data_IF_826543044252
#
_entry.id   IF_826543044252
#
_cell.length_a   1.000
_cell.length_b   1.000
_cell.length_c   1.000
_cell.angle_alpha   90.00
_cell.angle_beta   90.00
_cell.angle_gamma   90.00
#
_symmetry.space_group_name_H-M   'P 1'
#
loop_
_entity.id
_entity.type
_entity.pdbx_description
1 polymer ?
#
# COMPACT_ATOMS: atom_id res chain seq x y z
N UNK A 1 31.95 12.49 -49.90
CA UNK A 1 30.90 13.13 -50.22
C UNK A 1 30.34 13.51 -48.68
N UNK A 2 31.00 15.26 -48.51
CA UNK A 2 30.82 15.24 -46.58
C UNK A 2 29.07 15.43 -46.43
N UNK A 3 28.56 14.91 -45.70
CA UNK A 3 27.41 15.23 -45.51
C UNK A 3 27.06 15.66 -44.04
N UNK A 4 26.71 16.52 -44.40
CA UNK A 4 26.57 18.01 -43.55
C UNK A 4 25.67 17.79 -42.29
N UNK A 5 25.84 18.06 -41.49
CA UNK A 5 25.14 18.01 -39.99
C UNK A 5 24.38 19.03 -40.00
N UNK A 6 23.09 18.95 -39.66
CA UNK A 6 21.64 19.95 -39.76
C UNK A 6 22.03 20.02 -38.49
N UNK A 7 22.42 21.46 -38.38
CA UNK A 7 22.62 22.61 -36.94
C UNK A 7 20.79 22.64 -36.58
N UNK A 8 20.05 22.13 -35.58
CA UNK A 8 19.10 22.43 -35.25
C UNK A 8 19.34 23.87 -34.62
N UNK A 9 18.62 24.75 -35.03
CA UNK A 9 18.22 26.14 -34.39
C UNK A 9 17.16 25.26 -33.06
N UNK A 10 17.49 26.22 -32.16
CA UNK A 10 16.20 25.77 -31.37
C UNK A 10 15.33 27.51 -30.82
N UNK A 11 14.30 27.16 -30.96
CA UNK A 11 13.25 28.32 -30.96
C UNK A 11 13.10 28.79 -29.64
N UNK A 12 13.24 29.88 -29.21
CA UNK A 12 13.24 30.46 -28.15
C UNK A 12 12.48 30.85 -26.95
N UNK A 13 11.14 29.92 -27.81
CA UNK A 13 10.00 30.16 -26.93
C UNK A 13 8.72 28.89 -26.80
N UNK A 14 9.78 27.49 -26.34
CA UNK A 14 9.27 26.45 -25.91
C UNK A 14 9.49 26.14 -24.34
N UNK A 15 8.63 26.44 -23.44
CA UNK A 15 8.33 26.27 -21.97
C UNK A 15 8.75 25.11 -21.49
N UNK A 16 9.22 23.98 -22.18
CA UNK A 16 9.94 23.17 -22.09
C UNK A 16 11.30 23.11 -21.69
N UNK A 17 11.87 23.14 -20.37
CA UNK A 17 13.12 23.05 -19.87
C UNK A 17 13.54 21.68 -20.25
N UNK A 18 13.83 21.04 -21.96
CA UNK A 18 14.39 20.11 -22.06
C UNK A 18 15.87 20.48 -21.72
N UNK A 19 16.66 19.26 -21.22
CA UNK A 19 18.27 19.51 -21.30
C UNK A 19 18.67 20.03 -19.66
N UNK A 20 18.25 19.59 -18.58
CA UNK A 20 18.84 19.29 -17.46
C UNK A 20 19.91 18.04 -17.25
N UNK A 21 20.83 17.71 -17.39
CA UNK A 21 21.75 17.06 -16.89
C UNK A 21 21.19 15.38 -16.43
N UNK A 22 20.87 14.72 -17.60
CA UNK A 22 20.25 13.52 -16.95
C UNK A 22 21.55 12.64 -17.09
N UNK A 23 22.29 12.41 -15.58
CA UNK A 23 23.71 11.88 -16.14
C UNK A 23 23.37 9.99 -16.42
N UNK A 24 24.35 9.84 -17.45
CA UNK A 24 24.83 8.99 -18.10
C UNK A 24 23.91 7.07 -17.76
N UNK A 25 24.11 7.24 -15.95
CA UNK A 25 23.68 6.29 -15.47
C UNK A 25 23.40 6.57 -13.88
N UNK A 26 22.43 6.60 -13.46
CA UNK A 26 22.29 6.88 -11.96
C UNK A 26 21.15 6.26 -11.62
N UNK A 27 21.56 6.15 -9.65
CA UNK A 27 20.57 5.10 -9.09
C UNK A 27 19.24 5.77 -9.05
N UNK A 28 18.01 5.07 -9.27
CA UNK A 28 17.22 5.62 -8.84
C UNK A 28 15.92 4.69 -8.39
N UNK A 29 15.18 5.45 -6.83
CA UNK A 29 14.09 4.63 -6.10
C UNK A 29 13.11 4.38 -7.60
N UNK A 30 12.05 3.46 -7.30
CA UNK A 30 11.39 3.44 -8.91
C UNK A 30 10.01 2.56 -8.06
N UNK A 31 8.57 3.28 -8.21
CA UNK A 31 7.48 2.35 -7.70
C UNK A 31 6.55 2.94 -8.68
N UNK A 32 5.38 1.73 -8.67
CA UNK A 32 4.44 1.77 -9.78
C UNK A 32 2.51 2.77 -8.96
N UNK A 33 2.82 3.64 -9.58
CA UNK A 33 1.64 4.83 -9.46
C UNK A 33 0.47 4.13 -9.25
N UNK A 34 0.18 3.04 -10.10
CA UNK A 34 -1.13 2.32 -10.93
C UNK A 34 -1.36 2.27 -12.30
N UNK A 35 -0.39 3.21 -12.67
CA UNK A 35 -0.51 3.65 -14.40
C UNK A 35 1.16 3.54 -14.91
N UNK A 36 1.96 4.06 -14.38
CA UNK A 36 3.85 4.31 -14.89
C UNK A 36 4.09 3.92 -13.93
N UNK A 37 5.43 3.87 -14.22
CA UNK A 37 6.92 3.66 -12.88
C UNK A 37 6.99 5.06 -13.03
N UNK A 38 7.22 5.33 -11.89
CA UNK A 38 7.67 6.54 -11.03
C UNK A 38 8.85 6.18 -10.40
N UNK A 39 9.95 7.03 -11.11
CA UNK A 39 11.89 7.32 -10.60
C UNK A 39 11.88 8.22 -9.74
N UNK A 40 12.81 8.12 -8.64
CA UNK A 40 13.59 9.59 -8.03
C UNK A 40 14.67 9.63 -7.94
N UNK A 41 15.77 9.86 -7.71
CA UNK A 41 16.51 9.95 -8.19
C UNK A 41 17.37 9.62 -6.45
N UNK A 42 18.29 8.52 -6.36
CA UNK A 42 18.62 8.17 -4.94
C UNK A 42 19.98 9.57 -4.94
N UNK A 43 20.01 10.49 -3.79
CA UNK A 43 20.84 11.35 -3.10
C UNK A 43 21.36 10.72 -1.99
N UNK A 44 22.60 11.07 -1.32
CA UNK A 44 23.32 11.11 -0.05
C UNK A 44 22.00 11.71 0.79
N UNK A 45 21.53 10.77 1.46
CA UNK A 45 21.16 11.33 2.89
C UNK A 45 21.72 11.53 3.59
N UNK A 46 21.30 12.59 4.52
CA UNK A 46 22.13 12.44 5.85
C UNK A 46 21.73 11.69 6.99
N UNK A 47 22.02 11.06 7.76
CA UNK A 47 21.58 10.27 8.72
C UNK A 47 20.59 10.59 9.17
N UNK A 48 19.41 10.68 9.25
CA UNK A 48 18.37 10.98 9.80
C UNK A 48 18.41 10.71 11.56
N UNK A 49 18.06 11.36 12.39
CA UNK A 49 18.27 11.26 14.07
C UNK A 49 17.57 10.14 14.16
N UNK A 50 17.97 8.76 15.13
CA UNK A 50 16.83 8.43 15.31
C UNK A 50 16.14 8.59 16.73
N UNK A 51 14.86 8.83 16.34
CA UNK A 51 14.29 9.61 17.20
C UNK A 51 13.75 8.77 18.48
N UNK A 52 13.28 9.21 19.82
CA UNK A 52 13.54 8.11 20.89
C UNK A 52 11.83 7.64 20.60
N UNK A 53 11.53 6.63 21.24
CA UNK A 53 10.35 6.22 21.31
C UNK A 53 9.27 6.61 22.70
N UNK A 54 8.30 7.48 22.54
CA UNK A 54 7.74 8.07 23.24
C UNK A 54 6.74 7.28 23.76
N UNK A 55 6.32 7.26 25.25
CA UNK A 55 5.32 6.26 26.14
C UNK A 55 4.28 6.91 25.88
N UNK A 56 3.07 5.82 25.81
CA UNK A 56 1.56 6.06 25.62
C UNK A 56 1.31 7.04 27.14
N UNK A 57 0.57 7.85 27.03
CA UNK A 57 -0.13 8.47 28.49
C UNK A 57 -1.85 8.05 28.39
N UNK A 58 -2.36 8.38 29.60
CA UNK A 58 -3.67 8.23 29.65
C UNK A 58 -4.55 8.73 28.53
N UNK A 59 -4.03 10.19 28.26
CA UNK A 59 -4.48 10.82 27.29
C UNK A 59 -4.52 10.40 26.12
N UNK A 60 -3.77 9.89 25.44
CA UNK A 60 -3.29 9.26 24.27
C UNK A 60 -4.17 7.89 24.33
N UNK A 61 -4.66 7.02 25.76
CA UNK A 61 -5.30 6.13 25.06
C UNK A 61 -7.11 6.20 25.01
N UNK A 62 -7.45 7.99 25.47
CA UNK A 62 -8.29 8.22 25.89
C UNK A 62 -8.65 8.76 24.35
N UNK A 63 -7.90 9.84 24.02
CA UNK A 63 -7.82 10.94 22.48
C UNK A 63 -7.92 9.36 21.29
N UNK A 64 -7.05 7.97 21.44
CA UNK A 64 -7.53 7.04 20.32
C UNK A 64 -9.01 6.54 20.57
N UNK A 65 -9.38 6.40 21.77
CA UNK A 65 -11.29 5.21 21.68
C UNK A 65 -11.83 6.63 21.50
N UNK A 66 -11.88 7.86 21.55
CA UNK A 66 -12.70 8.79 21.02
C UNK A 66 -12.35 9.13 19.89
N UNK A 67 -11.41 9.38 19.00
CA UNK A 67 -11.31 9.50 17.53
C UNK A 67 -12.14 7.85 16.78
N UNK A 68 -11.56 6.88 17.49
CA UNK A 68 -12.43 5.57 16.98
C UNK A 68 -13.62 5.56 17.09
N UNK A 69 -14.13 5.98 18.04
CA UNK A 69 -15.68 6.26 17.98
C UNK A 69 -16.27 7.32 16.97
N UNK A 70 -15.71 8.51 17.48
CA UNK A 70 -15.56 9.30 16.12
C UNK A 70 -15.73 9.14 14.57
N UNK A 71 -14.91 8.21 14.04
CA UNK A 71 -14.67 7.89 13.02
C UNK A 71 -16.21 6.81 12.90
N UNK A 72 -16.77 6.38 13.97
CA UNK A 72 -18.02 4.99 13.23
C UNK A 72 -18.78 5.73 12.85
N UNK A 73 -18.85 6.30 14.18
CA UNK A 73 -19.84 7.32 14.19
C UNK A 73 -20.06 8.17 12.33
N UNK A 74 -18.76 8.57 11.84
CA UNK A 74 -18.61 9.29 10.38
C UNK A 74 -18.31 10.41 10.23
N UNK A 75 -17.92 10.60 11.97
CA UNK A 75 -17.81 12.42 11.97
C UNK A 75 -16.77 13.16 11.48
N UNK A 76 -16.50 14.09 10.74
CA UNK A 76 -15.68 14.55 9.97
C UNK A 76 -15.47 15.96 10.24
N UNK A 77 -14.43 16.35 10.42
CA UNK A 77 -13.45 17.61 10.34
C UNK A 77 -13.56 18.34 8.91
N UNK A 78 -14.49 19.63 8.41
CA UNK A 78 -14.65 20.46 7.21
C UNK A 78 -13.54 21.68 7.39
N UNK A 79 -13.78 22.59 6.07
CA UNK A 79 -13.37 23.85 7.18
C UNK A 79 -14.43 24.59 7.71
N UNK A 80 -15.43 24.21 7.74
CA UNK A 80 -16.67 25.10 8.35
C UNK A 80 -16.88 24.59 9.50
N UNK A 81 -16.75 23.06 9.66
CA UNK A 81 -17.68 22.00 10.75
C UNK A 81 -16.81 21.13 11.61
N UNK A 82 -16.43 21.33 12.63
CA UNK A 82 -15.51 21.01 13.38
C UNK A 82 -15.87 19.83 14.27
N UNK A 83 -16.99 19.22 13.93
CA UNK A 83 -17.78 17.65 14.45
C UNK A 83 -16.90 16.90 15.35
N UNK A 84 -15.91 16.35 14.38
CA UNK A 84 -15.12 15.69 14.96
C UNK A 84 -14.28 15.98 16.24
N UNK A 85 -13.56 16.97 16.06
CA UNK A 85 -13.00 17.93 17.22
C UNK A 85 -13.64 18.12 18.47
N UNK A 86 -14.97 18.85 18.26
CA UNK A 86 -15.91 18.76 18.88
C UNK A 86 -16.31 17.96 20.01
N UNK A 87 -16.62 16.70 19.40
CA UNK A 87 -16.43 15.28 19.78
C UNK A 87 -15.97 14.94 20.81
N UNK A 88 -14.39 15.15 20.56
CA UNK A 88 -13.62 14.73 21.24
C UNK A 88 -12.77 15.38 21.99
N UNK A 89 -13.42 16.51 21.90
CA UNK A 89 -13.10 17.81 23.09
C UNK A 89 -14.10 17.73 24.06
N UNK A 90 -15.16 17.03 24.00
CA UNK A 90 -16.51 17.29 24.87
C UNK A 90 -16.05 15.82 25.60
N UNK A 91 -15.59 14.72 25.16
CA UNK A 91 -15.15 13.46 25.83
C UNK A 91 -13.84 13.92 26.59
N UNK A 92 -13.00 14.40 26.51
CA UNK A 92 -11.52 14.73 26.58
C UNK A 92 -11.98 15.73 28.44
N UNK A 93 -12.68 16.59 28.23
CA UNK A 93 -13.26 17.34 29.21
C UNK A 93 -13.78 16.42 30.36
N UNK A 94 -14.39 15.51 30.15
CA UNK A 94 -14.80 15.16 31.31
C UNK A 94 -14.06 14.53 32.55
N UNK A 95 -12.87 13.88 31.79
CA UNK A 95 -11.58 14.00 32.53
C UNK A 95 -10.65 14.05 32.92
N UNK A 96 -10.14 15.29 32.27
CA UNK A 96 -9.73 16.61 31.94
C UNK A 96 -9.79 17.97 31.78
N UNK A 97 -10.72 18.40 32.79
CA UNK A 97 -11.29 20.04 33.20
C UNK A 97 -10.07 20.94 33.06
N UNK A 98 -8.77 20.84 32.87
CA UNK A 98 -7.72 22.14 33.09
C UNK A 98 -6.86 21.71 32.14
N UNK A 99 -6.56 21.65 31.50
CA UNK A 99 -5.75 21.94 29.81
C UNK A 99 -6.02 23.28 29.10
N UNK A 100 -4.81 23.97 29.55
CA UNK A 100 -5.05 25.19 28.50
C UNK A 100 -4.81 25.13 26.93
N UNK A 101 -3.75 24.26 26.49
CA UNK A 101 -4.03 24.44 25.24
C UNK A 101 -4.51 23.12 24.16
N UNK A 102 -5.72 22.75 24.77
CA UNK A 102 -6.20 21.56 24.53
C UNK A 102 -6.68 20.99 23.58
N UNK A 103 -7.53 22.49 22.62
CA UNK A 103 -7.64 22.65 21.53
C UNK A 103 -6.75 22.53 20.25
N UNK A 104 -5.48 23.23 20.54
CA UNK A 104 -4.23 22.88 19.50
C UNK A 104 -3.88 21.34 19.72
N UNK A 105 -3.76 21.04 20.78
CA UNK A 105 -3.55 19.68 21.04
C UNK A 105 -4.15 18.12 20.46
N UNK A 106 -5.77 18.70 20.46
CA UNK A 106 -6.65 17.66 19.58
C UNK A 106 -6.30 18.06 18.15
N UNK A 107 -6.54 19.29 17.56
CA UNK A 107 -5.98 19.27 16.20
C UNK A 107 -4.91 18.97 15.55
N UNK A 108 -3.84 19.11 16.34
CA UNK A 108 -2.18 18.24 16.61
C UNK A 108 -2.22 16.53 15.91
N UNK A 109 -3.22 16.11 17.22
CA UNK A 109 -3.17 14.99 16.92
C UNK A 109 -4.23 13.89 15.80
N UNK A 110 -4.99 14.73 15.25
CA UNK A 110 -6.15 14.45 14.53
C UNK A 110 -5.37 14.50 13.18
N UNK A 111 -4.59 15.61 12.95
CA UNK A 111 -3.45 15.73 11.62
C UNK A 111 -2.85 14.89 11.32
N UNK A 112 -1.94 14.34 13.13
CA UNK A 112 -1.43 13.16 12.91
C UNK A 112 -1.78 11.74 12.54
N UNK A 113 -2.72 11.60 12.97
CA UNK A 113 -3.75 10.51 12.35
C UNK A 113 -3.99 10.45 11.00
N UNK A 114 -4.91 11.50 10.24
CA UNK A 114 -4.46 12.05 8.73
C UNK A 114 -3.40 11.11 8.18
N UNK A 115 -2.50 12.28 8.58
CA UNK A 115 -1.04 11.87 8.40
C UNK A 115 -0.18 10.54 8.00
N UNK A 116 -0.65 9.83 9.11
CA UNK A 116 -0.26 8.39 9.12
C UNK A 116 -1.04 7.36 8.50
N UNK A 117 -2.36 7.92 8.31
CA UNK A 117 -3.75 7.00 7.29
C UNK A 117 -2.86 7.53 5.79
N UNK A 118 -2.70 8.68 5.50
CA UNK A 118 -2.45 8.72 4.12
C UNK A 118 -0.93 8.03 3.87
N UNK A 119 0.30 8.20 4.76
CA UNK A 119 1.19 7.10 4.65
C UNK A 119 1.16 6.13 4.51
N UNK A 120 -0.12 5.16 5.02
CA UNK A 120 -0.13 3.89 5.15
C UNK A 120 -0.70 3.76 3.78
N UNK A 121 -2.06 4.54 3.21
CA UNK A 121 -2.36 4.12 2.42
C UNK A 121 -1.45 4.41 0.85
N UNK A 122 -0.75 5.39 1.42
CA UNK A 122 0.28 5.52 -0.12
C UNK A 122 0.94 4.37 -0.19
N UNK A 123 1.74 3.62 0.96
CA UNK A 123 2.66 2.74 1.33
C UNK A 123 1.56 1.36 0.74
N UNK A 124 0.68 1.54 0.85
CA UNK A 124 -0.89 0.45 0.67
C UNK A 124 -0.71 -0.12 -1.13
N UNK A 125 -0.84 1.28 -1.76
CA UNK A 125 -0.66 1.14 -3.35
C UNK A 125 0.27 1.05 -3.87
N UNK A 126 1.47 1.32 -3.39
CA UNK A 126 2.29 1.20 -3.93
C UNK A 126 3.04 0.08 -3.53
N UNK A 127 2.43 -1.04 -2.65
CA UNK A 127 2.72 -2.13 -2.70
C UNK A 127 1.75 -3.54 -3.50
N UNK A 128 0.48 -2.80 -3.31
CA UNK A 128 -0.44 -3.06 -4.54
C UNK A 128 0.07 -3.29 -5.89
N UNK A 129 0.56 -1.77 -6.44
CA UNK A 129 1.21 -1.88 -8.08
C UNK A 129 2.20 -1.96 -8.58
N UNK A 130 3.47 -2.02 -7.72
CA UNK A 130 4.32 -2.75 -7.71
C UNK A 130 4.27 -4.05 -7.89
N UNK A 131 3.41 -4.56 -7.21
CA UNK A 131 3.54 -6.66 -7.37
C UNK A 131 2.85 -7.27 -8.26
N UNK A 132 2.98 -8.14 -8.47
CA UNK A 132 1.83 -9.22 -9.77
C UNK A 132 0.68 -9.83 -8.09
N UNK A 133 -0.88 -9.97 -8.38
CA UNK A 133 -1.67 -10.32 -7.68
C UNK A 133 -2.30 -11.02 -8.63
N UNK A 134 -2.87 -12.39 -8.48
CA UNK A 134 -3.57 -13.53 -9.10
C UNK A 134 -4.96 -13.80 -8.66
N UNK A 135 -5.26 -13.69 -7.13
CA UNK A 135 -6.72 -13.89 -6.50
C UNK A 135 -7.41 -13.01 -5.81
N UNK A 136 -8.18 -12.54 -5.76
CA UNK A 136 -9.22 -11.82 -4.54
C UNK A 136 -9.72 -12.88 -3.98
N UNK A 137 -8.86 -12.47 -2.58
CA UNK A 137 -9.34 -13.58 -1.30
C UNK A 137 -10.50 -13.04 -0.25
N UNK A 138 -11.79 -13.78 -0.16
CA UNK A 138 -12.08 -13.31 1.28
C UNK A 138 -12.16 -14.60 1.86
N UNK A 139 -12.32 -14.44 3.37
CA UNK A 139 -12.48 -15.70 4.15
C UNK A 139 -13.34 -14.92 5.17
N UNK A 140 -14.26 -15.99 5.88
CA UNK A 140 -15.28 -15.71 6.80
C UNK A 140 -15.18 -17.08 7.30
N UNK A 141 -14.88 -16.41 9.34
CA UNK A 141 -14.76 -17.75 10.08
C UNK A 141 -16.55 -18.26 10.78
N UNK A 142 -15.74 -19.62 10.53
CA UNK A 142 -16.88 -20.44 10.75
C UNK A 142 -17.27 -20.03 12.42
N UNK A 143 -18.11 -20.03 13.16
CA UNK A 143 -18.05 -19.80 14.78
C UNK A 143 -18.24 -20.90 15.25
N UNK A 144 -18.20 -22.34 14.78
CA UNK A 144 -18.19 -23.65 15.13
C UNK A 144 -16.46 -24.00 15.08
N UNK A 145 -15.75 -23.05 14.79
CA UNK A 145 -14.72 -24.09 14.37
C UNK A 145 -13.41 -22.63 15.24
N UNK A 146 -13.87 -21.31 14.97
CA UNK A 146 -12.92 -20.53 15.83
C UNK A 146 -13.96 -19.09 16.14
N UNK A 147 -13.02 -18.87 17.41
CA UNK A 147 -13.47 -17.67 17.85
C UNK A 147 -12.52 -16.37 17.05
N UNK A 148 -13.04 -15.06 17.07
CA UNK A 148 -12.07 -13.92 16.16
C UNK A 148 -11.01 -13.27 16.61
N UNK A 149 -10.51 -13.89 17.70
CA UNK A 149 -9.57 -14.28 18.29
C UNK A 149 -8.27 -15.20 17.29
N UNK A 150 -8.91 -16.01 17.85
CA UNK A 150 -8.52 -17.48 17.04
C UNK A 150 -8.32 -17.71 15.43
N UNK A 151 -8.93 -17.20 14.83
CA UNK A 151 -9.27 -16.92 13.66
C UNK A 151 -8.61 -16.15 13.06
N UNK A 152 -8.38 -14.98 13.66
CA UNK A 152 -7.14 -13.63 13.48
C UNK A 152 -5.85 -14.28 13.81
N UNK A 153 -5.27 -15.19 14.90
CA UNK A 153 -4.07 -15.50 15.33
C UNK A 153 -3.98 -17.28 14.27
N UNK A 154 -5.05 -17.85 13.49
CA UNK A 154 -4.47 -18.70 12.84
C UNK A 154 -4.57 -18.37 11.96
N UNK A 155 -5.12 -17.73 10.96
CA UNK A 155 -5.33 -17.28 9.89
C UNK A 155 -3.70 -16.24 9.50
N UNK A 156 -3.30 -15.24 10.05
CA UNK A 156 -2.17 -15.41 10.12
C UNK A 156 -1.16 -16.22 9.89
N UNK A 157 -0.67 -16.96 11.14
CA UNK A 157 -0.16 -18.02 10.93
C UNK A 157 0.14 -19.24 9.77
N UNK A 158 -1.60 -19.26 9.26
CA UNK A 158 -1.76 -20.08 7.89
C UNK A 158 -0.93 -19.31 6.71
N UNK A 159 -1.29 -18.12 6.56
CA UNK A 159 -0.57 -17.23 5.49
C UNK A 159 0.69 -16.83 5.47
N UNK A 160 0.99 -17.00 6.61
CA UNK A 160 2.90 -16.63 6.76
C UNK A 160 3.23 -17.78 6.77
N UNK A 161 2.61 -19.14 6.93
CA UNK A 161 3.36 -20.91 6.68
C UNK A 161 3.49 -20.83 4.87
N UNK A 162 2.34 -20.24 4.13
CA UNK A 162 2.21 -20.27 3.26
C UNK A 162 3.40 -19.62 2.74
N UNK A 163 3.45 -18.43 2.83
CA UNK A 163 4.50 -17.44 2.13
C UNK A 163 5.79 -18.39 2.12
N UNK A 164 6.41 -18.93 3.44
CA UNK A 164 7.31 -19.57 3.88
C UNK A 164 7.65 -20.74 2.49
N UNK A 165 6.56 -21.65 3.04
CA UNK A 165 6.64 -22.76 1.93
C UNK A 165 6.26 -22.97 0.97
N UNK A 166 5.49 -22.02 0.59
CA UNK A 166 5.25 -22.20 -0.95
C UNK A 166 4.94 -20.83 -1.68
N UNK A 167 6.09 -19.61 -1.47
CA UNK A 167 6.35 -19.06 -2.00
C UNK A 167 4.85 -17.94 -2.18
N UNK A 168 4.10 -18.09 -1.28
CA UNK A 168 2.70 -16.71 -1.43
C UNK A 168 2.99 -15.67 -0.86
N UNK A 169 2.39 -14.40 -1.66
CA UNK A 169 2.63 -13.62 -1.44
C UNK A 169 0.57 -13.07 -1.09
N UNK A 170 0.76 -12.10 0.30
CA UNK A 170 -0.26 -11.42 0.62
C UNK A 170 -0.37 -9.98 0.88
N UNK A 171 -1.47 -9.42 0.51
CA UNK A 171 -1.89 -8.19 1.32
C UNK A 171 -2.96 -7.74 1.31
N UNK A 172 -3.41 -7.77 3.08
CA UNK A 172 -5.28 -7.68 3.21
C UNK A 172 -5.19 -7.22 4.52
N UNK A 173 -6.71 -7.16 4.80
CA UNK A 173 -7.19 -6.23 5.89
C UNK A 173 -8.22 -6.79 6.86
N UNK A 174 -8.50 -7.21 8.04
CA UNK A 174 -9.30 -7.56 8.69
C UNK A 174 -10.59 -6.94 8.72
N UNK A 175 -11.88 -6.87 9.05
CA UNK A 175 -12.87 -6.03 8.52
C UNK A 175 -14.30 -6.67 9.19
N UNK A 176 -15.42 -6.09 9.70
CA UNK A 176 -16.24 -6.50 10.59
C UNK A 176 -17.12 -6.29 9.36
N UNK A 177 -17.87 -7.41 8.88
CA UNK A 177 -19.78 -6.71 7.98
C UNK A 177 -20.24 -5.64 8.79
N UNK A 178 -20.78 -4.78 7.91
CA UNK A 178 -21.62 -3.77 8.68
C UNK A 178 -23.29 -4.11 9.39
N UNK A 179 -23.88 -4.69 8.41
CA UNK A 179 -24.91 -5.59 9.11
C UNK A 179 -24.94 -6.86 9.89
N UNK A 180 -23.51 -7.42 9.93
CA UNK A 180 -23.80 -8.81 11.09
C UNK A 180 -22.93 -8.69 11.84
N UNK A 181 -21.30 -7.73 11.87
CA UNK A 181 -20.96 -7.52 12.68
C UNK A 181 -19.64 -8.60 12.70
N UNK A 182 -19.68 -9.45 11.74
CA UNK A 182 -18.82 -10.22 11.49
C UNK A 182 -17.29 -10.61 10.81
N UNK A 183 -16.18 -10.97 11.81
CA UNK A 183 -15.05 -10.38 11.44
C UNK A 183 -14.55 -11.75 9.91
N UNK A 184 -14.39 -10.85 8.99
CA UNK A 184 -13.63 -11.33 8.00
C UNK A 184 -12.29 -10.62 7.57
N UNK A 185 -11.64 -11.70 6.71
CA UNK A 185 -10.17 -11.05 6.23
C UNK A 185 -10.22 -11.28 4.27
N UNK A 186 -9.98 -9.98 3.97
CA UNK A 186 -9.90 -9.62 2.51
C UNK A 186 -8.64 -9.53 1.84
N UNK A 187 -8.33 -9.72 1.01
CA UNK A 187 -6.55 -9.77 0.92
C UNK A 187 -6.15 -9.87 -1.10
N UNK A 188 -5.66 -9.55 -1.34
CA UNK A 188 -4.96 -10.03 -2.51
C UNK A 188 -3.76 -10.76 -2.22
N UNK A 189 -3.80 -12.09 -3.63
CA UNK A 189 -3.16 -13.11 -2.94
C UNK A 189 -2.13 -13.51 -4.48
N UNK A 190 -0.39 -13.62 -4.53
CA UNK A 190 -0.42 -14.87 -5.19
C UNK A 190 0.29 -15.76 -4.85
N UNK A 191 -0.28 -16.32 -5.67
CA UNK A 191 -0.41 -18.16 -5.42
C UNK A 191 0.40 -18.69 -6.84
N UNK A 192 1.70 -18.85 -6.40
CA UNK A 192 2.83 -19.24 -7.63
C UNK A 192 1.79 -20.30 -8.20
N UNK A 193 2.03 -20.77 -9.52
CA UNK A 193 1.94 -21.84 -10.24
C UNK A 193 1.92 -23.50 -9.62
N UNK A 194 1.01 -24.26 -9.08
CA UNK A 194 1.53 -25.65 -8.72
C UNK A 194 1.49 -25.60 -7.19
N UNK A 195 1.59 -24.43 -6.72
CA UNK A 195 1.40 -23.94 -5.04
C UNK A 195 -0.37 -23.97 -4.48
N UNK A 196 -1.20 -24.00 -4.98
CA UNK A 196 -2.17 -23.76 -4.50
C UNK A 196 -2.23 -25.10 -3.65
N UNK A 197 -3.07 -24.69 -2.00
CA UNK A 197 -2.86 -25.61 -1.46
C UNK A 197 -4.46 -25.58 -0.94
N UNK A 198 -5.06 -27.26 -1.32
CA UNK A 198 -6.00 -27.47 -1.85
C UNK A 198 -7.03 -27.46 -2.97
N UNK A 199 -8.19 -27.11 -3.66
CA UNK A 199 -8.75 -27.32 -4.73
C UNK A 199 -9.79 -26.05 -4.80
N UNK A 200 -9.95 -25.34 -5.46
CA UNK A 200 -10.60 -23.85 -5.98
C UNK A 200 -11.85 -24.64 -7.04
N UNK A 201 -13.00 -24.29 -6.53
CA UNK A 201 -14.07 -25.28 -7.33
C UNK A 201 -15.18 -24.39 -7.77
N UNK A 202 -15.89 -24.07 -8.34
CA UNK A 202 -16.92 -23.63 -8.43
C UNK A 202 -18.35 -23.84 -7.66
N UNK A 203 -18.95 -22.65 -7.15
CA UNK A 203 -20.27 -22.79 -6.23
C UNK A 203 -21.50 -22.01 -6.93
N UNK A 204 -22.23 -22.57 -6.67
CA UNK A 204 -23.64 -20.94 -7.57
C UNK A 204 -24.48 -20.79 -5.32
N UNK A 205 -24.46 -19.84 -5.41
CA UNK A 205 -25.46 -19.49 -4.48
C UNK A 205 -26.09 -18.79 -4.36
N UNK A 206 -27.23 -18.86 -3.70
CA UNK A 206 -28.34 -17.38 -3.83
C UNK A 206 -27.56 -16.09 -2.38
N UNK A 207 -27.30 -15.28 -2.62
CA UNK A 207 -26.59 -14.12 -2.11
C UNK A 207 -27.81 -13.50 -1.18
N UNK A 208 -28.81 -13.63 0.03
CA UNK A 208 -29.64 -12.81 0.28
C UNK A 208 -29.38 -11.78 0.80
N UNK A 209 -27.72 -11.21 0.63
CA UNK A 209 -27.79 -9.64 1.18
C UNK A 209 -27.87 -8.94 -0.58
N UNK A 210 -26.99 -9.49 -1.36
CA UNK A 210 -27.98 -9.11 -2.68
C UNK A 210 -28.97 -9.39 -3.52
N UNK A 211 -29.87 -9.95 -3.30
CA UNK A 211 -30.97 -10.64 -3.49
C UNK A 211 -30.80 -11.43 -4.67
N UNK A 212 -29.70 -12.10 -4.92
CA UNK A 212 -29.69 -13.17 -6.53
C UNK A 212 -28.76 -13.50 -6.25
N UNK A 213 -28.68 -14.67 -7.52
CA UNK A 213 -26.92 -15.82 -7.64
C UNK A 213 -26.19 -15.18 -7.42
N UNK A 214 -25.16 -15.99 -7.09
CA UNK A 214 -23.60 -15.62 -7.12
C UNK A 214 -23.14 -16.79 -7.36
N UNK A 215 -21.96 -16.67 -7.89
CA UNK A 215 -21.08 -17.62 -8.67
C UNK A 215 -19.81 -17.54 -7.25
N UNK A 216 -19.51 -18.02 -6.42
CA UNK A 216 -18.07 -18.18 -5.65
C UNK A 216 -17.33 -19.57 -6.07
N UNK A 217 -16.17 -19.30 -5.87
CA UNK A 217 -15.07 -20.01 -5.80
C UNK A 217 -14.19 -20.40 -4.84
N UNK A 218 -14.97 -21.48 -3.95
CA UNK A 218 -14.37 -21.62 -2.23
C UNK A 218 -12.91 -22.48 -2.71
N UNK A 219 -12.04 -22.50 -2.06
CA UNK A 219 -11.06 -23.52 -1.79
C UNK A 219 -10.97 -24.53 -0.49
N UNK A 220 -10.85 -25.36 -1.02
CA UNK A 220 -11.22 -26.78 0.29
C UNK A 220 -10.33 -26.78 1.43
N UNK A 221 -9.23 -26.22 1.44
CA UNK A 221 -7.80 -26.58 2.39
C UNK A 221 -9.00 -25.15 3.28
N UNK A 222 -9.07 -24.29 2.72
CA UNK A 222 -9.65 -22.90 3.50
C UNK A 222 -11.23 -22.98 4.19
N UNK A 223 -11.91 -23.96 3.27
CA UNK A 223 -13.44 -24.26 3.92
C UNK A 223 -13.29 -25.18 5.09
N UNK A 224 -12.59 -25.98 4.96
CA UNK A 224 -11.97 -27.03 6.08
C UNK A 224 -11.36 -26.15 7.50
N UNK A 225 -10.10 -25.67 7.33
CA UNK A 225 -9.67 -24.67 8.06
C UNK A 225 -10.60 -23.50 9.19
N UNK A 226 -11.46 -22.92 8.07
CA UNK A 226 -11.76 -21.31 8.65
C UNK A 226 -13.25 -21.57 8.64
N UNK A 227 -13.84 -21.85 7.36
CA UNK A 227 -15.14 -21.83 6.75
C UNK A 227 -14.95 -21.14 5.77
N UNK A 228 -16.57 -20.23 5.25
CA UNK A 228 -16.67 -19.61 4.09
C UNK A 228 -15.77 -19.22 3.38
N UNK A 229 -15.25 -19.20 2.41
CA UNK A 229 -14.22 -18.51 1.62
C UNK A 229 -14.44 -18.60 0.22
N UNK A 230 -13.68 -17.60 -0.29
CA UNK A 230 -13.79 -16.94 -1.81
C UNK A 230 -12.57 -16.56 -2.27
N UNK A 231 -12.30 -17.41 -3.67
CA UNK A 231 -11.02 -17.12 -4.17
C UNK A 231 -10.76 -16.39 -5.71
N UNK A 232 -11.32 -15.63 -5.36
CA UNK A 232 -12.24 -15.36 -7.10
C UNK A 232 -10.46 -14.85 -7.76
N UNK A 233 -10.62 -15.08 -9.41
CA UNK A 233 -9.58 -14.89 -9.68
C UNK A 233 -9.03 -13.48 -10.25
N UNK A 234 -7.92 -12.62 -10.41
CA UNK A 234 -7.54 -11.43 -10.52
C UNK A 234 -7.07 -11.21 -11.69
N UNK A 235 -7.74 -10.59 -12.49
CA UNK A 235 -7.16 -10.24 -13.72
C UNK A 235 -6.22 -8.92 -13.72
N UNK A 236 -4.75 -9.07 -14.61
CA UNK A 236 -4.04 -7.55 -14.59
C UNK A 236 -4.94 -6.78 -14.44
N UNK A 237 -5.92 -6.42 -15.75
CA UNK A 237 -6.74 -5.37 -15.80
C UNK A 237 -7.79 -4.87 -14.65
N UNK A 238 -7.92 -5.84 -13.78
CA UNK A 238 -8.80 -5.55 -12.75
C UNK A 238 -8.10 -5.38 -11.51
N UNK A 239 -7.09 -5.59 -11.50
CA UNK A 239 -6.00 -4.32 -10.39
C UNK A 239 -5.73 -2.84 -11.02
N UNK A 240 -5.45 -2.66 -12.05
CA UNK A 240 -5.01 -1.78 -12.88
C UNK A 240 -6.37 -0.71 -12.90
N UNK A 241 -7.29 -0.88 -12.50
CA UNK A 241 -8.73 -0.54 -12.54
C UNK A 241 -8.67 0.16 -11.19
N UNK A 242 -8.08 -0.50 -9.98
CA UNK A 242 -7.94 -0.07 -8.81
C UNK A 242 -9.15 -0.37 -7.94
N UNK A 243 -10.25 -1.14 -8.48
CA UNK A 243 -11.32 -1.00 -7.80
C UNK A 243 -11.01 -1.79 -6.29
N UNK A 244 -10.68 -3.24 -6.47
CA UNK A 244 -9.94 -4.10 -5.37
C UNK A 244 -9.18 -3.64 -4.39
N UNK A 245 -8.31 -2.80 -5.20
CA UNK A 245 -7.50 -1.62 -4.08
C UNK A 245 -8.01 -0.81 -3.27
N UNK A 246 -8.90 0.22 -3.96
CA UNK A 246 -9.67 0.89 -3.29
C UNK A 246 -10.80 0.48 -1.94
N UNK A 247 -11.47 -0.63 -2.80
CA UNK A 247 -12.16 -1.98 -1.84
C UNK A 247 -11.23 -1.89 -0.73
N UNK A 248 -10.29 -2.36 -0.61
CA UNK A 248 -9.61 -3.00 0.33
C UNK A 248 -9.01 -1.42 1.31
N UNK A 249 -8.59 -0.52 0.79
CA UNK A 249 -8.42 0.91 1.39
C UNK A 249 -9.62 1.47 1.94
N UNK A 250 -10.92 1.50 1.40
CA UNK A 250 -11.75 1.93 2.49
C UNK A 250 -12.15 1.21 3.36
N UNK A 251 -11.86 0.04 3.96
CA UNK A 251 -11.86 -0.46 5.17
C UNK A 251 -10.37 0.13 6.06
N UNK A 252 -9.39 -0.06 5.14
CA UNK A 252 -7.95 0.88 6.28
C UNK A 252 -8.56 1.98 7.07
N UNK A 253 -9.02 2.92 6.37
CA UNK A 253 -9.81 4.20 6.32
C UNK A 253 -11.08 3.77 7.47
N UNK A 254 -11.90 2.95 7.43
CA UNK A 254 -13.03 3.08 8.50
C UNK A 254 -12.85 2.28 10.08
N UNK A 255 -11.83 1.30 9.73
CA UNK A 255 -11.63 0.35 11.01
C UNK A 255 -10.41 0.81 11.86
N UNK A 256 -9.59 1.52 11.23
CA UNK A 256 -8.19 2.02 11.51
C UNK A 256 -7.88 0.87 11.94
N UNK A 257 -7.71 -0.56 10.90
CA UNK A 257 -7.45 -1.43 11.65
C UNK A 257 -5.85 -1.79 10.84
N UNK A 258 -5.12 -2.16 11.14
CA UNK A 258 -3.57 -2.63 10.39
C UNK A 258 -3.51 -3.63 9.45
N UNK A 259 -3.15 -3.28 7.91
CA UNK A 259 -2.97 -4.26 6.74
C UNK A 259 -1.83 -5.15 7.62
N UNK A 260 -2.33 -6.03 6.98
CA UNK A 260 -1.46 -7.58 7.02
C UNK A 260 -0.70 -8.10 5.19
N UNK A 261 0.40 -7.81 5.88
CA UNK A 261 0.92 -8.60 4.27
C UNK A 261 2.35 -9.49 4.52
N UNK A 262 2.74 -10.38 3.60
CA UNK A 262 3.81 -10.80 3.56
C UNK A 262 4.80 -10.15 3.90
N UNK A 263 6.28 -10.95 4.21
CA UNK A 263 7.50 -10.66 4.11
C UNK A 263 7.98 -10.11 2.35
N UNK A 264 8.55 -9.41 2.36
CA UNK A 264 9.94 -9.80 0.79
C UNK A 264 8.35 -8.99 -0.58
N UNK A 265 7.63 -7.95 0.33
CA UNK A 265 6.62 -6.78 -0.66
C UNK A 265 7.19 -5.80 -0.47
N UNK A 266 8.00 -5.71 -2.00
CA UNK A 266 8.35 -4.21 -1.75
C UNK A 266 7.56 -2.83 -1.92
N UNK A 267 7.87 -1.71 -1.93
CA UNK A 267 7.07 -0.51 -2.38
C UNK A 267 7.48 0.18 -3.10
N UNK A 268 9.19 0.02 -3.31
CA UNK A 268 10.20 0.33 -4.23
C UNK A 268 11.07 -0.52 -4.25
N UNK A 269 11.58 -0.65 -5.91
CA UNK A 269 12.74 -0.91 -5.83
C UNK A 269 14.07 0.54 -6.33
N UNK A 270 15.24 -0.22 -5.88
CA UNK A 270 16.32 0.66 -6.35
C UNK A 270 16.72 -0.46 -7.10
N UNK A 271 17.09 0.32 -8.50
CA UNK A 271 17.91 -0.05 -9.83
C UNK A 271 18.81 1.13 -10.13
N UNK A 272 19.96 1.15 -11.25
CA UNK A 272 20.70 1.76 -11.71
C UNK A 272 20.31 1.70 -13.29
N UNK A 273 19.67 2.88 -13.94
CA UNK A 273 19.43 2.90 -14.97
C UNK A 273 19.81 3.84 -15.83
N UNK A 274 19.94 3.75 -16.89
CA UNK A 274 20.58 4.61 -18.20
C UNK A 274 19.24 5.77 -18.40
N UNK A 275 19.69 6.95 -18.71
CA UNK A 275 18.78 8.12 -19.39
C UNK A 275 17.78 7.62 -20.65
N UNK A 276 18.32 6.81 -21.33
CA UNK A 276 17.06 5.80 -22.05
C UNK A 276 16.14 5.30 -21.65
N UNK A 277 15.87 4.96 -20.55
CA UNK A 277 15.11 3.84 -19.94
C UNK A 277 14.15 5.46 -19.49
N UNK A 278 14.34 6.25 -19.23
CA UNK A 278 13.66 7.78 -18.96
C UNK A 278 12.82 8.13 -20.15
N UNK A 279 11.53 8.13 -19.43
CA UNK A 279 10.66 8.99 -20.76
C UNK A 279 10.23 10.57 -20.55
N UNK A 280 10.32 10.98 -19.56
CA UNK A 280 10.03 12.10 -19.34
C UNK A 280 10.45 12.74 -17.81
N UNK A 281 11.17 13.88 -17.56
CA UNK A 281 10.76 14.60 -15.95
C UNK A 281 9.84 15.01 -15.96
N UNK A 282 9.17 14.58 -14.34
CA UNK A 282 8.45 15.84 -13.75
C UNK A 282 8.89 16.49 -12.40
N UNK A 283 8.41 17.41 -11.94
CA UNK A 283 8.71 17.96 -10.76
C UNK A 283 6.84 17.67 -9.91
N UNK A 284 7.35 17.26 -9.07
CA UNK A 284 6.09 16.80 -7.81
C UNK A 284 6.86 16.99 -6.12
N UNK A 285 6.88 18.12 -6.08
CA UNK A 285 7.41 18.74 -4.91
C UNK A 285 9.06 18.44 -5.05
N UNK A 286 9.39 17.31 -5.78
CA UNK A 286 10.66 16.65 -5.78
C UNK A 286 11.11 16.16 -7.08
N UNK A 287 11.95 16.07 -7.87
CA UNK A 287 12.05 16.14 -9.41
C UNK A 287 11.77 14.21 -9.58
N UNK A 288 11.19 13.70 -10.29
CA UNK A 288 10.75 12.27 -10.54
C UNK A 288 10.79 12.72 -12.21
N UNK A 289 10.87 11.37 -12.66
CA UNK A 289 11.19 10.52 -13.75
C UNK A 289 9.89 9.68 -13.87
N UNK A 290 9.72 9.63 -15.69
CA UNK A 290 8.47 8.75 -16.01
C UNK A 290 9.24 7.51 -16.75
N UNK A 291 9.25 6.36 -16.10
CA UNK A 291 10.26 5.45 -17.15
C UNK A 291 9.62 4.35 -18.18
N UNK A 292 9.60 4.03 -19.42
CA UNK A 292 8.94 2.74 -20.08
C UNK A 292 8.75 1.67 -19.47
N UNK A 293 7.57 0.96 -19.72
CA UNK A 293 6.90 0.08 -19.27
C UNK A 293 7.66 -1.39 -18.99
N UNK A 294 8.48 -1.21 -20.00
CA UNK A 294 10.04 -2.60 -20.38
C UNK A 294 10.92 -2.66 -19.43
N UNK A 295 10.79 -1.14 -19.14
CA UNK A 295 12.27 -0.49 -17.71
C UNK A 295 11.95 -2.18 -16.65
N UNK A 296 10.89 -2.15 -16.43
CA UNK A 296 10.69 -2.72 -14.95
C UNK A 296 10.13 -4.46 -14.92
N UNK A 297 10.69 -5.14 -15.29
CA UNK A 297 10.31 -6.82 -14.98
C UNK A 297 10.03 -7.42 -13.44
N UNK A 298 8.49 -7.86 -13.36
CA UNK A 298 8.49 -8.26 -11.91
C UNK A 298 9.25 -9.25 -11.56
N UNK A 299 9.55 -10.39 -12.52
CA UNK A 299 9.84 -11.73 -11.83
C UNK A 299 11.43 -10.97 -11.76
N UNK A 300 12.32 -10.49 -12.80
CA UNK A 300 13.47 -10.42 -12.76
C UNK A 300 13.88 -9.21 -11.55
N UNK A 301 13.37 -8.25 -11.07
CA UNK A 301 13.46 -6.94 -10.21
C UNK A 301 12.48 -6.83 -9.31
N UNK A 302 11.60 -7.23 -9.13
CA UNK A 302 10.49 -7.23 -8.31
C UNK A 302 10.14 -8.33 -7.21
N UNK A 303 9.92 -9.26 -7.59
CA UNK A 303 9.81 -10.61 -7.09
C UNK A 303 10.64 -11.26 -6.21
N UNK A 304 11.79 -11.46 -6.22
CA UNK A 304 13.32 -11.62 -5.55
C UNK A 304 13.99 -10.31 -4.80
N UNK A 305 13.50 -8.85 -4.96
CA UNK A 305 14.09 -8.04 -4.65
C UNK A 305 14.66 -7.90 -3.08
N UNK A 306 15.68 -8.22 -3.22
CA UNK A 306 16.67 -7.85 -1.49
C UNK A 306 16.63 -6.33 -1.72
N UNK A 307 16.72 -5.50 -0.85
CA UNK A 307 17.29 -4.09 -0.56
C UNK A 307 18.62 -4.49 -0.87
N UNK A 308 19.84 -3.69 -1.64
CA UNK A 308 21.18 -3.73 -1.77
C UNK A 308 21.73 -2.62 -0.73
N UNK A 309 22.25 -2.95 0.30
CA UNK A 309 22.90 -2.25 1.02
C UNK A 309 23.98 -1.34 0.24
N UNK A 310 23.58 0.18 -0.90
CA UNK A 310 24.41 0.89 -1.17
C UNK A 310 25.68 0.99 -1.26
N UNK A 311 26.84 0.56 -1.03
CA UNK A 311 27.99 1.52 -0.68
C UNK A 311 28.84 2.72 -1.53
N UNK A 312 29.52 3.20 -0.61
CA UNK A 312 30.15 4.59 -1.38
C UNK A 312 30.12 3.85 -2.66
N UNK A 313 30.92 3.33 -3.11
CA UNK A 313 31.58 3.15 -4.37
C UNK A 313 29.90 2.71 -5.45
N UNK A 314 28.85 2.19 -4.89
CA UNK A 314 28.12 2.17 -5.66
C UNK A 314 27.24 3.22 -6.08
N UNK A 315 27.75 4.19 -5.24
CA UNK A 315 27.03 5.89 -5.16
C UNK A 315 27.78 6.84 -6.00
N UNK A 316 29.49 6.69 -5.92
CA UNK A 316 30.46 7.52 -6.30
C UNK A 316 31.00 6.74 -7.48
N UNK A 317 30.40 6.02 -8.36
CA UNK A 317 30.72 6.10 -9.73
C UNK A 317 30.18 6.35 -11.03
N UNK A 318 30.61 7.64 -10.78
CA UNK A 318 30.60 8.75 -12.35
C UNK A 318 31.50 7.71 -12.84
N UNK A 319 30.82 7.21 -14.07
CA UNK A 319 31.54 6.87 -15.31
C UNK A 319 32.81 8.20 -15.85
N UNK A 320 33.95 8.23 -15.68
CA UNK A 320 34.43 8.75 -16.24
C UNK A 320 34.54 7.94 -18.07
N UNK A 321 33.56 8.45 -18.94
CA UNK A 321 34.31 7.97 -20.56
C UNK A 321 35.42 8.20 -20.33
N UNK A 322 35.84 7.01 -21.42
CA UNK A 322 36.86 6.62 -21.79
C UNK A 322 38.01 8.08 -22.12
N UNK A 323 39.57 7.14 -22.30
CA UNK A 323 40.53 7.75 -23.21
C UNK A 323 40.58 6.63 -23.94
#
# INVERSE_FOLDING_TARGET
MNISVAEFHGDKDCPFFFYDDVPQEAWYKIYNDGSHYVASRIFRSQVKPKAKARSRTDFDILFDSLYLAAMQEGLRDTKSDKAMTAYIKAGILKLFSDYETLDETIAERIKRKRNNYCHRAKRFRRKAYLNRWNRFVTVTFDDKKHTEESFRKKLRKCLSNLHTRRGWKYMGVFERAPETGRLHFHGLFYVPDGEMIGKVYRREDYSTAQEKMQVTYPNTFFEEAFGRNDFEELDEMELKNGNAIDYLLKYISKTGERIVYSRDIPTEVCMKLPAREIVVSMLDFVRKFVLFDDTVKWERDVMHYKPKQLSMLDLLSRSPQAA
#
